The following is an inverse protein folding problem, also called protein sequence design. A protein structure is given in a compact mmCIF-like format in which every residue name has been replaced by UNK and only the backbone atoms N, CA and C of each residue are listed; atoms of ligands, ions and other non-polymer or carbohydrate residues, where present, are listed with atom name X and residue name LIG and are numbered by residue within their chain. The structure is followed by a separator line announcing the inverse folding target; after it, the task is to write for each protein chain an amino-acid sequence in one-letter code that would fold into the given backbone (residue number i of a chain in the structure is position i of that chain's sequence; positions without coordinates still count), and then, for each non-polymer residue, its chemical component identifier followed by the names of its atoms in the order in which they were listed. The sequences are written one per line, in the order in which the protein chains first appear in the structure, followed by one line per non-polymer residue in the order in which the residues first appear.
data_IF_108750720767
#
_entry.id   IF_108750720767
#
_cell.length_a   1.000
_cell.length_b   1.000
_cell.length_c   1.000
_cell.angle_alpha   90.00
_cell.angle_beta   90.00
_cell.angle_gamma   90.00
#
_symmetry.space_group_name_H-M   'P 1'
#
loop_
_entity.id
_entity.type
_entity.pdbx_description
1 polymer ?
#
# COMPACT_ATOMS: atom_id res chain seq x y z
N UNK A 1 -12.14 -2.03 5.75
CA UNK A 1 -11.68 -3.30 5.77
C UNK A 1 -10.34 -3.20 6.63
N UNK A 2 -10.01 -4.33 7.32
CA UNK A 2 -8.40 -4.80 7.71
C UNK A 2 -8.41 -6.25 7.47
N UNK A 3 -7.35 -6.22 6.94
CA UNK A 3 -6.91 -7.67 6.50
C UNK A 3 -5.70 -8.37 7.01
N UNK A 4 -5.51 -8.96 7.98
CA UNK A 4 -4.15 -9.62 8.56
C UNK A 4 -4.49 -11.42 9.21
N UNK A 5 -3.20 -11.72 9.39
CA UNK A 5 -2.86 -13.25 9.15
C UNK A 5 -1.61 -13.23 8.96
N UNK A 6 -0.96 -14.76 9.46
CA UNK A 6 0.47 -14.79 9.61
C UNK A 6 1.37 -14.62 8.63
N UNK A 7 2.60 -14.66 8.93
CA UNK A 7 3.64 -14.81 7.09
C UNK A 7 3.34 -15.83 6.40
N UNK A 8 3.18 -15.33 5.20
CA UNK A 8 2.99 -16.23 3.98
C UNK A 8 1.30 -16.62 3.81
N UNK A 9 0.28 -16.39 4.80
CA UNK A 9 -1.02 -16.19 4.50
C UNK A 9 -1.44 -15.61 3.52
N UNK A 10 -0.62 -15.18 2.50
CA UNK A 10 -1.58 -14.44 1.02
C UNK A 10 -1.68 -13.27 1.21
N UNK A 11 -1.63 -12.64 2.14
CA UNK A 11 -2.15 -11.38 2.08
C UNK A 11 -1.97 -10.18 1.06
N UNK A 12 -0.85 -10.17 0.89
CA UNK A 12 -0.26 -9.16 -0.43
C UNK A 12 -0.27 -9.69 -1.90
N UNK A 13 -1.18 -11.13 -2.05
CA UNK A 13 -1.52 -11.31 -3.11
C UNK A 13 -3.23 -10.96 -3.30
N UNK A 14 -3.86 -11.27 -2.04
CA UNK A 14 -5.21 -10.63 -2.10
C UNK A 14 -5.29 -9.24 -2.31
N UNK A 15 -4.34 -8.41 -1.49
CA UNK A 15 -4.29 -6.78 -2.01
C UNK A 15 -3.80 -6.55 -3.21
N UNK A 16 -2.76 -7.07 -3.72
CA UNK A 16 -2.83 -6.98 -5.43
C UNK A 16 -3.95 -7.79 -6.67
N UNK A 17 -4.86 -8.48 -6.06
CA UNK A 17 -5.93 -9.26 -6.66
C UNK A 17 -7.13 -7.62 -6.70
N UNK A 18 -7.42 -7.24 -5.04
CA UNK A 18 -8.19 -6.10 -4.56
C UNK A 18 -7.68 -4.59 -6.11
N UNK A 19 -6.13 -4.13 -5.96
CA UNK A 19 -6.14 -3.88 -7.03
C UNK A 19 -5.97 -3.15 -8.42
N UNK A 20 -5.84 -4.91 -8.85
CA UNK A 20 -5.89 -4.84 -9.93
C UNK A 20 -7.66 -5.05 -10.41
N UNK A 21 -8.50 -5.55 -9.55
CA UNK A 21 -9.94 -5.16 -9.50
C UNK A 21 -10.34 -3.59 -9.44
N UNK A 22 -9.39 -2.30 -8.80
CA UNK A 22 -10.12 -1.49 -8.86
C UNK A 22 -9.69 -0.17 -10.04
N UNK A 23 -8.60 -0.74 -10.26
CA UNK A 23 -7.76 -0.30 -11.64
C UNK A 23 -8.55 -0.78 -12.88
N UNK A 24 -8.66 -1.90 -13.11
CA UNK A 24 -10.30 -2.70 -14.29
C UNK A 24 -11.25 -1.28 -14.48
N UNK A 25 -11.63 -1.02 -13.28
CA UNK A 25 -12.95 -0.26 -12.98
C UNK A 25 -12.63 1.38 -13.47
N UNK A 26 -10.89 1.73 -13.35
CA UNK A 26 -10.63 2.96 -13.80
C UNK A 26 -11.20 3.49 -12.04
N UNK A 27 -11.14 3.16 -11.12
CA UNK A 27 -10.93 4.07 -9.53
C UNK A 27 -9.54 4.05 -9.33
N UNK A 28 -9.39 5.13 -9.37
CA UNK A 28 -8.35 6.05 -9.17
C UNK A 28 -7.73 5.16 -7.39
N UNK A 29 -6.62 4.90 -7.47
CA UNK A 29 -5.83 3.90 -5.65
C UNK A 29 -4.60 4.51 -5.09
N UNK A 30 -4.53 5.20 -4.03
CA UNK A 30 -3.35 5.06 -3.43
C UNK A 30 -2.61 4.08 -2.84
N UNK A 31 -1.70 3.11 -3.06
CA UNK A 31 -1.02 2.39 -2.59
C UNK A 31 0.16 2.93 -1.80
N UNK A 32 -0.15 2.59 -0.49
CA UNK A 32 1.06 3.00 0.74
C UNK A 32 1.19 2.11 1.61
N UNK A 33 2.67 2.07 2.26
CA UNK A 33 3.15 1.85 3.04
C UNK A 33 3.51 2.57 4.10
N UNK A 34 4.05 2.17 5.49
CA UNK A 34 4.64 2.40 6.44
C UNK A 34 6.71 2.84 6.37
N UNK A 35 6.80 2.24 5.69
CA UNK A 35 8.22 2.50 5.48
C UNK A 35 8.46 2.25 3.70
N UNK A 36 9.82 2.48 3.18
CA UNK A 36 9.64 2.71 1.82
C UNK A 36 10.86 1.46 1.81
N UNK A 37 10.70 0.29 2.37
CA UNK A 37 11.05 -1.23 2.12
C UNK A 37 9.90 -1.49 1.69
N UNK A 38 8.99 -1.49 2.55
CA UNK A 38 7.67 -1.85 2.36
C UNK A 38 6.78 -1.29 1.21
N UNK A 39 7.02 -0.08 0.80
CA UNK A 39 6.33 0.31 -0.10
C UNK A 39 6.76 0.37 -1.50
N UNK A 40 8.30 0.00 -1.59
CA UNK A 40 8.77 -0.44 -3.04
C UNK A 40 8.26 -2.17 -3.45
N UNK A 41 7.81 -2.81 -2.38
CA UNK A 41 7.40 -4.06 -2.20
C UNK A 41 5.96 -4.09 -2.89
N UNK A 42 5.14 -3.01 -2.70
CA UNK A 42 3.86 -3.40 -3.32
C UNK A 42 3.77 -2.06 -4.54
N UNK A 43 4.83 -1.64 -4.75
CA UNK A 43 4.89 -1.13 -5.97
C UNK A 43 4.46 0.71 -5.50
N UNK A 44 4.23 1.17 -4.60
CA UNK A 44 3.62 2.40 -3.67
C UNK A 44 4.38 3.39 -2.98
N UNK A 45 4.34 4.26 -2.61
CA UNK A 45 4.87 4.91 -1.54
C UNK A 45 4.59 4.81 -0.55
N UNK A 46 5.40 5.81 0.83
CA UNK A 46 5.24 5.63 1.98
C UNK A 46 3.89 6.93 2.08
N UNK A 47 2.85 6.35 3.03
CA UNK A 47 2.06 7.15 3.21
C UNK A 47 2.04 8.59 3.65
N UNK A 48 3.45 8.86 4.52
CA UNK A 48 4.17 10.25 4.77
C UNK A 48 3.92 10.85 3.51
N UNK A 49 5.16 10.49 2.30
CA UNK A 49 5.49 10.81 1.25
C UNK A 49 3.83 11.15 0.15
N UNK A 50 2.77 10.00 0.16
CA UNK A 50 1.90 10.03 -0.46
C UNK A 50 1.00 11.45 0.30
N UNK A 51 0.83 11.34 1.68
CA UNK A 51 0.13 12.64 2.05
C UNK A 51 0.80 14.07 2.06
N UNK A 52 1.47 14.49 1.66
CA UNK A 52 2.68 15.76 2.25
C UNK A 52 3.20 15.85 2.95
N UNK A 53 2.78 14.78 4.42
CA UNK A 53 3.08 15.06 5.23
C UNK A 53 4.82 14.85 5.50
N UNK A 54 5.59 15.83 5.98
CA UNK A 54 7.02 15.67 5.42
C UNK A 54 7.48 15.24 7.02
N UNK A 55 8.44 14.86 7.25
CA UNK A 55 9.17 14.40 8.61
C UNK A 55 9.41 15.53 9.31
N UNK A 56 9.45 15.45 10.70
CA UNK A 56 9.79 16.97 11.44
C UNK A 56 11.16 16.62 11.57
N UNK A 57 11.77 17.75 11.21
CA UNK A 57 13.63 17.97 11.49
C UNK A 57 13.59 18.38 12.09
N UNK A 58 14.70 18.10 13.58
CA UNK A 58 14.84 18.76 15.20
C UNK A 58 16.17 19.81 14.42
#
# INVERSE_FOLDING_TARGET
MFLSGEPGSGKTYIVNQYVSYLRSRKVEVAITASTGIAATHIGGMTIHSWSGIGIKRN
#
